data_IF_766996132395
#
_entry.id   IF_766996132395
#
_cell.length_a   1.000
_cell.length_b   1.000
_cell.length_c   1.000
_cell.angle_alpha   90.00
_cell.angle_beta   90.00
_cell.angle_gamma   90.00
#
_symmetry.space_group_name_H-M   'P 1'
#
loop_
_entity.id
_entity.type
_entity.pdbx_description
1 polymer ?
#
# COMPACT_ATOMS: atom_id res chain seq x y z
N UNK A 1 -21.23 -15.15 9.01
CA UNK A 1 -21.08 -14.82 7.39
C UNK A 1 -20.05 -15.31 6.62
N UNK A 2 -19.61 -16.38 5.73
CA UNK A 2 -19.11 -16.63 4.72
C UNK A 2 -18.58 -16.28 3.63
N UNK A 3 -18.17 -15.94 3.09
CA UNK A 3 -17.34 -15.10 1.60
C UNK A 3 -17.12 -16.95 1.00
N UNK A 4 -17.96 -16.96 -0.02
CA UNK A 4 -17.92 -18.37 -1.23
C UNK A 4 -16.57 -18.01 -2.03
N UNK A 5 -16.58 -19.40 -2.38
CA UNK A 5 -15.20 -19.17 -3.41
C UNK A 5 -15.30 -18.34 -4.62
N UNK A 6 -17.10 -18.51 -4.85
CA UNK A 6 -16.62 -17.25 -6.28
C UNK A 6 -17.32 -16.05 -5.97
N UNK A 7 -17.65 -15.66 -4.82
CA UNK A 7 -17.02 -14.11 -4.21
C UNK A 7 -15.69 -13.79 -3.81
N UNK A 8 -14.88 -14.56 -3.46
CA UNK A 8 -13.65 -14.26 -3.29
C UNK A 8 -12.92 -14.22 -4.93
N UNK A 9 -13.37 -15.39 -6.08
CA UNK A 9 -12.86 -15.03 -7.57
C UNK A 9 -13.55 -13.78 -8.05
N UNK A 10 -14.52 -13.48 -7.86
CA UNK A 10 -14.59 -12.07 -8.41
C UNK A 10 -14.08 -10.83 -7.47
N UNK A 11 -13.74 -10.67 -6.13
CA UNK A 11 -12.83 -9.81 -5.90
C UNK A 11 -11.57 -10.46 -5.98
N UNK A 12 -11.15 -11.06 -6.46
CA UNK A 12 -9.89 -11.15 -7.26
C UNK A 12 -9.98 -10.80 -9.10
N UNK A 13 -10.68 -10.84 -9.64
CA UNK A 13 -11.38 -10.58 -11.11
C UNK A 13 -11.23 -8.56 -10.50
N UNK A 14 -12.02 -8.21 -9.95
CA UNK A 14 -11.95 -6.78 -9.96
C UNK A 14 -10.75 -6.22 -9.30
N UNK A 15 -10.16 -6.62 -8.29
CA UNK A 15 -8.43 -6.19 -7.91
C UNK A 15 -7.61 -6.48 -9.48
N UNK A 16 -7.71 -7.57 -10.49
CA UNK A 16 -7.04 -7.51 -11.29
C UNK A 16 -7.46 -6.09 -12.45
N UNK A 17 -8.22 -5.72 -12.50
CA UNK A 17 -9.26 -4.90 -13.73
C UNK A 17 -8.93 -3.67 -13.30
N UNK A 18 -8.65 -3.42 -11.62
CA UNK A 18 -9.08 -2.20 -11.36
C UNK A 18 -7.06 -1.38 -11.14
N UNK A 19 -6.41 -2.94 -10.77
CA UNK A 19 -4.70 -2.96 -10.99
C UNK A 19 -4.37 -2.39 -12.58
N UNK A 20 -4.80 -3.44 -13.64
CA UNK A 20 -4.77 -3.32 -15.08
C UNK A 20 -5.30 -2.06 -15.61
N UNK A 21 -6.09 -1.41 -15.31
CA UNK A 21 -7.11 -0.32 -15.60
C UNK A 21 -6.59 0.67 -14.97
N UNK A 22 -5.39 1.22 -13.97
CA UNK A 22 -5.13 1.89 -13.29
C UNK A 22 -6.10 3.03 -12.47
N UNK A 23 -7.09 2.15 -12.33
CA UNK A 23 -8.32 3.00 -11.64
C UNK A 23 -8.37 3.36 -10.41
N UNK A 24 -7.30 4.54 -9.94
CA UNK A 24 -7.10 5.02 -9.07
C UNK A 24 -8.37 5.31 -7.58
N UNK A 25 -8.89 5.45 -8.39
CA UNK A 25 -10.83 5.74 -7.42
C UNK A 25 -11.10 4.14 -7.08
N UNK A 26 -10.91 3.20 -7.58
CA UNK A 26 -11.38 2.12 -6.86
C UNK A 26 -10.61 1.24 -6.15
N UNK A 27 -8.66 1.81 -6.41
CA UNK A 27 -8.01 0.99 -5.57
C UNK A 27 -8.12 1.22 -4.49
N UNK A 28 -8.81 1.89 -3.72
CA UNK A 28 -8.62 2.72 -2.03
C UNK A 28 -9.59 1.20 -1.78
N UNK A 29 -10.80 1.05 -2.22
CA UNK A 29 -11.95 -0.16 -2.18
C UNK A 29 -11.46 -1.18 -2.21
N UNK A 30 -10.79 -1.30 -2.92
CA UNK A 30 -10.53 -2.89 -2.99
C UNK A 30 -9.32 -3.11 -2.56
N UNK A 31 -8.16 -2.57 -2.05
CA UNK A 31 -7.44 -2.77 -1.24
C UNK A 31 -7.63 -3.06 0.37
N UNK A 32 -8.95 -2.17 0.64
CA UNK A 32 -9.68 -2.25 2.30
C UNK A 32 -10.57 -3.50 2.47
N UNK A 33 -10.95 -4.54 1.15
CA UNK A 33 -10.89 -5.72 1.08
C UNK A 33 -10.71 -6.63 1.00
N UNK A 34 -9.27 -6.73 0.35
CA UNK A 34 -8.14 -7.60 0.57
C UNK A 34 -7.69 -7.15 2.10
N UNK A 35 -7.62 -6.18 2.35
CA UNK A 35 -7.02 -6.15 3.79
C UNK A 35 -7.85 -6.89 4.78
N UNK A 36 -9.48 -6.37 4.94
CA UNK A 36 -10.07 -7.00 5.74
C UNK A 36 -10.38 -8.52 5.36
N UNK A 37 -10.62 -9.49 4.25
CA UNK A 37 -9.84 -10.90 4.13
C UNK A 37 -8.16 -10.70 4.80
N UNK A 38 -7.47 -10.00 4.81
CA UNK A 38 -6.52 -10.82 5.12
C UNK A 38 -5.91 -10.69 7.07
N UNK A 39 -6.72 -9.95 7.21
CA UNK A 39 -6.81 -9.60 8.86
C UNK A 39 -7.88 -10.43 9.16
N UNK A 40 -8.77 -11.13 8.56
CA UNK A 40 -9.42 -12.48 8.80
C UNK A 40 -8.58 -13.96 9.22
N UNK A 41 -7.44 -13.82 8.48
CA UNK A 41 -7.02 -15.00 8.54
C UNK A 41 -5.67 -14.58 9.09
N UNK A 42 -5.43 -15.72 10.18
CA UNK A 42 -4.21 -15.21 11.31
C UNK A 42 -3.03 -16.05 10.55
N UNK A 43 -2.82 -17.00 9.58
CA UNK A 43 -2.20 -17.48 9.01
C UNK A 43 -3.00 -17.73 7.37
N UNK A 44 -2.07 -18.12 6.58
CA UNK A 44 -1.87 -18.48 5.28
C UNK A 44 -1.03 -19.40 4.67
N UNK A 45 -1.53 -20.77 4.41
CA UNK A 45 -0.57 -21.75 3.41
C UNK A 45 -0.30 -21.36 2.85
N UNK A 46 0.71 -20.96 1.60
CA UNK A 46 0.86 -20.31 0.44
C UNK A 46 2.41 -21.24 -0.08
N UNK A 47 1.76 -21.39 -1.52
CA UNK A 47 3.26 -21.96 -2.22
C UNK A 47 4.67 -20.65 -1.86
N UNK A 48 5.82 -21.46 -1.60
CA UNK A 48 6.96 -20.95 -1.39
C UNK A 48 7.08 -19.72 -2.29
N UNK A 49 7.18 -19.65 -3.91
CA UNK A 49 6.67 -18.97 -4.64
C UNK A 49 6.01 -17.79 -4.31
N UNK A 50 4.53 -17.80 -4.42
CA UNK A 50 4.45 -16.89 -3.31
C UNK A 50 4.37 -15.84 -2.31
N UNK A 51 4.90 -16.42 -1.84
CA UNK A 51 5.43 -15.70 0.22
C UNK A 51 6.54 -15.17 -0.45
N UNK A 52 7.66 -15.75 -2.13
CA UNK A 52 8.97 -14.77 -1.87
C UNK A 52 8.58 -13.46 -2.83
N UNK A 53 7.69 -14.18 -3.69
CA UNK A 53 6.47 -13.00 -4.56
C UNK A 53 6.30 -11.61 -3.69
N UNK A 54 5.47 -12.07 -2.58
CA UNK A 54 5.01 -11.38 -1.53
C UNK A 54 6.15 -10.17 -0.71
N UNK A 55 6.96 -10.93 -0.28
CA UNK A 55 8.01 -10.65 0.23
C UNK A 55 8.77 -9.88 -0.53
N UNK A 56 9.17 -9.80 -2.10
CA UNK A 56 9.45 -8.68 -2.95
C UNK A 56 8.76 -7.42 -2.77
N UNK A 57 7.21 -7.51 -2.86
CA UNK A 57 6.59 -6.20 -2.75
C UNK A 57 6.65 -5.39 -1.70
N UNK A 58 6.62 -6.39 -0.66
CA UNK A 58 6.56 -5.58 0.84
C UNK A 58 8.10 -4.92 0.77
N UNK A 59 9.16 -5.70 0.62
CA UNK A 59 10.08 -4.66 0.54
C UNK A 59 10.35 -3.45 -0.37
N UNK A 60 9.89 -3.56 -1.57
CA UNK A 60 9.53 -2.55 -2.61
C UNK A 60 8.68 -1.71 -1.75
N UNK A 61 7.71 -1.76 -1.06
CA UNK A 61 6.65 -0.55 -0.39
C UNK A 61 7.03 -0.19 0.20
N UNK A 62 7.92 -1.06 1.72
CA UNK A 62 8.54 0.00 2.52
C UNK A 62 9.93 0.75 1.72
N UNK A 63 10.58 0.65 1.41
CA UNK A 63 11.47 1.18 0.76
C UNK A 63 11.17 2.69 0.31
N UNK A 64 9.98 2.49 -0.55
CA UNK A 64 8.78 3.58 -1.25
C UNK A 64 8.51 4.35 0.29
N UNK A 65 8.07 4.07 0.85
CA UNK A 65 7.47 4.47 2.04
C UNK A 65 8.37 5.18 2.84
N UNK A 66 10.08 4.70 3.28
CA UNK A 66 11.00 5.18 3.93
C UNK A 66 11.42 6.59 2.97
N UNK A 67 11.43 6.31 1.76
CA UNK A 67 11.58 7.28 0.95
C UNK A 67 11.11 8.64 1.04
N UNK A 68 9.76 8.54 0.47
CA UNK A 68 8.87 9.05 0.78
C UNK A 68 8.46 10.14 2.21
N UNK A 69 8.86 9.54 3.53
CA UNK A 69 8.85 10.08 4.45
C UNK A 69 10.30 11.02 4.46
N UNK A 70 11.15 10.41 4.00
CA UNK A 70 12.96 10.68 4.15
C UNK A 70 12.66 12.43 3.58
N UNK A 71 12.18 12.38 2.00
CA UNK A 71 11.83 13.45 1.27
C UNK A 71 11.06 14.37 2.08
N UNK A 72 9.85 14.26 2.93
CA UNK A 72 9.11 14.99 3.81
C UNK A 72 9.68 15.71 4.61
N UNK A 73 10.12 14.82 5.75
CA UNK A 73 11.50 15.32 6.50
C UNK A 73 12.28 16.77 5.80
N UNK A 74 12.91 16.44 4.88
CA UNK A 74 13.75 17.46 4.15
C UNK A 74 13.17 18.47 3.68
N UNK A 75 11.89 18.70 3.23
CA UNK A 75 11.00 19.56 2.96
C UNK A 75 10.91 20.36 4.29
N UNK A 76 10.04 20.14 5.15
CA UNK A 76 10.00 20.70 6.18
C UNK A 76 11.21 21.05 7.02
N UNK A 77 12.24 20.77 7.53
CA UNK A 77 13.54 21.15 7.48
C UNK A 77 14.19 22.34 6.54
N UNK A 78 14.23 22.59 5.40
CA UNK A 78 14.25 23.41 4.42
C UNK A 78 13.50 24.55 4.63
N UNK A 79 11.74 23.84 5.10
CA UNK A 79 10.95 25.43 5.76
C UNK A 79 11.49 25.94 6.59
N UNK A 80 11.81 24.73 7.32
CA UNK A 80 12.32 25.48 8.77
C UNK A 80 13.32 26.46 8.75
N UNK A 81 14.43 25.84 7.74
CA UNK A 81 15.63 26.77 8.30
C UNK A 81 15.53 28.00 7.17
N UNK A 82 14.32 28.43 6.12
CA UNK A 82 13.99 29.11 5.58
C UNK A 82 13.15 30.60 6.36
N UNK A 83 12.89 29.99 7.72
CA UNK A 83 11.92 30.58 8.04
C UNK A 83 13.17 31.20 9.66
N UNK A 84 14.17 31.01 9.72
CA UNK A 84 15.19 31.56 10.49
C UNK A 84 16.19 32.45 9.82
N UNK A 85 15.73 32.53 8.50
CA UNK A 85 16.69 33.27 7.75
C UNK A 85 16.41 34.65 7.74
N UNK A 86 15.75 34.92 8.25
CA UNK A 86 14.82 36.73 8.24
C UNK A 86 14.96 36.99 10.04
N UNK A 87 16.39 37.72 10.39
CA UNK A 87 16.97 38.71 11.17
C UNK A 87 16.78 39.93 10.50
N UNK A 88 15.89 40.75 10.85
CA UNK A 88 15.87 42.25 10.24
C UNK A 88 14.43 42.38 9.42
N UNK A 89 13.18 42.54 9.60
CA UNK A 89 12.06 43.11 9.56
C UNK A 89 11.27 43.31 10.61
#
# INVERSE_FOLDING_TARGET
MLLSQKELSHLVFLADVVLNGKKKAAMEDTLRCLLYVVKSLPEAELPDSVVEHIRLLVENIEAQLRSENNRQQEIELRFAQRGQRNPLG
#
